data_IF_673423002353
#
_entry.id   IF_673423002353
#
_cell.length_a   1.000
_cell.length_b   1.000
_cell.length_c   1.000
_cell.angle_alpha   90.00
_cell.angle_beta   90.00
_cell.angle_gamma   90.00
#
_symmetry.space_group_name_H-M   'P 1'
#
loop_
_entity.id
_entity.type
_entity.pdbx_description
1 polymer ?
#
# COMPACT_ATOMS: atom_id res chain seq x y z
N UNK A 1 -7.73 -5.63 -5.96
CA UNK A 1 -6.79 -4.26 -5.22
C UNK A 1 -6.63 -3.65 -6.37
N UNK A 2 -6.06 -1.78 -6.02
CA UNK A 2 -5.68 -1.31 -7.24
C UNK A 2 -4.55 -0.01 -6.27
N UNK A 3 -3.79 0.69 -7.45
CA UNK A 3 -3.08 1.57 -6.34
C UNK A 3 -4.18 2.84 -5.97
N UNK A 4 -4.87 3.62 -7.02
CA UNK A 4 -5.66 4.89 -6.14
C UNK A 4 -7.19 4.77 -6.13
N UNK A 5 -7.57 5.89 -5.27
CA UNK A 5 -9.33 5.34 -4.84
C UNK A 5 -10.10 5.46 -6.61
N UNK A 6 -9.68 6.69 -6.95
CA UNK A 6 -10.10 6.87 -8.20
C UNK A 6 -10.33 5.71 -9.29
N UNK A 7 -9.54 4.94 -9.35
CA UNK A 7 -9.42 3.42 -10.26
C UNK A 7 -10.41 2.64 -9.63
N UNK A 8 -10.31 2.77 -8.40
CA UNK A 8 -11.35 1.65 -6.95
C UNK A 8 -12.78 2.02 -7.88
N UNK A 9 -13.23 3.38 -7.52
CA UNK A 9 -14.63 3.88 -7.72
C UNK A 9 -14.57 3.34 -8.75
N UNK A 10 -13.79 3.67 -10.22
CA UNK A 10 -14.31 3.44 -11.47
C UNK A 10 -14.68 1.76 -12.25
N UNK A 11 -13.46 0.96 -11.92
CA UNK A 11 -13.94 -0.24 -11.67
C UNK A 11 -14.77 -0.93 -10.67
N UNK A 12 -15.31 -0.49 -9.61
CA UNK A 12 -16.38 -0.99 -8.69
C UNK A 12 -17.54 -0.69 -9.63
N UNK A 13 -17.55 0.77 -10.50
CA UNK A 13 -19.38 0.50 -10.99
C UNK A 13 -19.37 -0.43 -12.36
N UNK A 14 -17.92 -0.99 -12.77
CA UNK A 14 -17.81 -1.68 -14.46
C UNK A 14 -18.36 -3.49 -13.44
N UNK A 15 -17.67 -3.35 -12.74
CA UNK A 15 -17.77 -5.26 -11.39
C UNK A 15 -19.12 -5.06 -10.93
N UNK A 16 -19.74 -4.49 -10.37
CA UNK A 16 -20.81 -4.08 -9.65
C UNK A 16 -21.23 -4.98 -8.09
N UNK A 17 -21.93 -5.55 -7.42
CA UNK A 17 -21.79 -6.08 -6.37
C UNK A 17 -21.10 -7.02 -5.98
N UNK A 18 -20.63 -8.30 -6.76
CA UNK A 18 -20.13 -9.58 -6.53
C UNK A 18 -18.37 -8.87 -6.71
N UNK A 19 -18.23 -7.67 -6.39
CA UNK A 19 -16.48 -7.56 -6.19
C UNK A 19 -16.64 -6.25 -5.46
N UNK A 20 -15.72 -6.24 -4.73
CA UNK A 20 -15.33 -5.65 -3.33
C UNK A 20 -14.31 -5.00 -4.02
N UNK A 21 -13.83 -3.64 -4.58
CA UNK A 21 -12.58 -2.88 -5.26
C UNK A 21 -12.14 -1.92 -3.71
N UNK A 22 -10.80 -2.54 -3.54
CA UNK A 22 -10.08 -1.80 -2.68
C UNK A 22 -9.15 -1.03 -3.08
N UNK A 23 -8.79 -0.49 -2.95
CA UNK A 23 -7.10 0.63 -3.02
C UNK A 23 -6.49 1.04 -1.97
N UNK A 24 -5.16 0.59 -2.54
CA UNK A 24 -4.02 0.48 -1.99
C UNK A 24 -3.24 2.23 -1.25
N UNK A 25 -3.77 3.26 -2.03
CA UNK A 25 -3.11 4.20 -2.15
C UNK A 25 -1.25 4.77 -2.25
N UNK A 26 -1.34 3.78 -3.21
CA UNK A 26 0.18 3.66 -3.85
C UNK A 26 1.31 2.61 -3.07
N UNK A 27 2.36 2.86 -2.55
CA UNK A 27 3.02 1.88 -1.94
C UNK A 27 2.53 1.64 -0.37
N UNK A 28 2.22 0.21 0.04
CA UNK A 28 2.24 0.01 1.15
C UNK A 28 3.41 0.08 2.05
N UNK A 29 4.64 -0.22 1.39
CA UNK A 29 5.95 -0.84 2.14
C UNK A 29 7.13 -0.19 0.85
N UNK A 30 8.26 0.53 2.07
CA UNK A 30 8.97 1.18 1.56
C UNK A 30 10.58 1.07 1.78
N UNK A 31 11.76 1.23 1.58
CA UNK A 31 12.91 1.34 2.34
C UNK A 31 12.42 2.30 3.18
N UNK A 32 13.35 2.11 4.41
CA UNK A 32 13.41 3.18 6.01
C UNK A 32 13.74 4.92 5.06
N UNK A 33 13.28 5.11 5.52
CA UNK A 33 13.67 7.14 4.61
C UNK A 33 15.08 7.60 5.88
N UNK A 34 15.02 6.60 7.18
CA UNK A 34 16.40 7.27 7.62
C UNK A 34 17.23 5.89 7.74
N UNK A 35 18.79 6.24 7.47
CA UNK A 35 20.04 5.37 7.58
C UNK A 35 20.04 4.75 8.80
N UNK A 36 20.26 3.64 9.36
CA UNK A 36 20.97 3.27 10.54
C UNK A 36 22.63 3.48 10.52
N UNK A 37 22.85 3.49 11.73
CA UNK A 37 24.03 3.59 12.36
C UNK A 37 24.95 2.33 11.53
N UNK A 38 25.54 2.65 10.78
CA UNK A 38 26.60 1.56 9.95
C UNK A 38 25.83 0.69 9.15
N UNK A 39 25.04 1.81 8.42
CA UNK A 39 24.47 1.38 7.25
C UNK A 39 25.34 2.41 6.07
N UNK A 40 25.43 2.01 4.49
CA UNK A 40 25.71 2.33 3.58
C UNK A 40 24.45 3.35 2.52
N UNK A 41 23.57 2.63 2.78
CA UNK A 41 22.22 3.23 1.96
C UNK A 41 20.89 2.71 3.15
N UNK A 42 20.03 3.05 3.29
CA UNK A 42 19.02 3.03 4.09
C UNK A 42 18.36 1.53 3.86
N UNK A 43 18.49 0.80 5.24
CA UNK A 43 18.39 -0.55 4.40
C UNK A 43 18.53 -1.62 3.62
N UNK A 44 19.70 -1.03 2.70
CA UNK A 44 19.99 -2.37 1.64
C UNK A 44 21.67 -2.69 2.50
N UNK A 45 21.49 -3.65 2.75
CA UNK A 45 22.81 -4.48 2.76
C UNK A 45 23.50 -5.19 1.53
N UNK A 46 24.83 -4.51 1.55
CA UNK A 46 25.63 -4.19 0.49
C UNK A 46 26.39 -5.60 0.15
N UNK A 47 26.88 -5.60 1.76
CA UNK A 47 27.52 -6.74 1.70
C UNK A 47 27.23 -7.86 1.27
N UNK A 48 25.71 -8.48 1.70
CA UNK A 48 24.47 -9.25 1.25
C UNK A 48 24.79 -9.49 -0.08
N UNK A 49 24.88 -8.71 -0.55
CA UNK A 49 24.63 -8.66 -2.19
C UNK A 49 23.16 -7.73 -2.70
N UNK A 50 23.27 -6.56 -2.14
CA UNK A 50 22.25 -5.35 -2.58
C UNK A 50 21.06 -5.68 -1.76
N UNK A 51 20.78 -6.39 -0.58
CA UNK A 51 19.53 -6.85 0.25
C UNK A 51 18.39 -6.19 0.24
N UNK A 52 17.88 -5.81 -0.22
CA UNK A 52 16.67 -4.44 0.84
C UNK A 52 16.00 -4.91 1.92
N UNK A 53 15.77 -4.23 3.33
CA UNK A 53 14.71 -4.29 4.05
C UNK A 53 13.63 -3.68 3.51
N UNK A 54 12.24 -3.79 3.53
CA UNK A 54 11.33 -2.71 3.33
C UNK A 54 10.42 -2.54 4.72
N UNK A 55 10.13 -1.46 4.83
CA UNK A 55 9.18 -1.33 6.15
C UNK A 55 7.57 -0.51 5.59
N UNK A 56 6.79 -0.74 6.44
CA UNK A 56 5.55 0.22 6.66
C UNK A 56 6.21 1.05 7.12
N UNK A 57 5.88 2.27 6.45
CA UNK A 57 5.84 3.69 7.12
C UNK A 57 4.76 4.31 7.93
N UNK A 58 5.37 4.79 8.83
CA UNK A 58 4.47 5.16 9.76
C UNK A 58 3.37 7.12 9.80
N UNK A 59 2.80 7.08 10.85
CA UNK A 59 1.80 8.16 10.72
C UNK A 59 2.61 9.56 10.75
N UNK A 60 3.13 9.25 10.67
CA UNK A 60 4.09 11.35 10.78
C UNK A 60 4.70 10.97 9.12
N UNK A 61 5.11 9.91 8.84
CA UNK A 61 6.15 10.13 7.49
C UNK A 61 5.20 9.95 6.20
N UNK A 62 3.89 9.86 6.21
CA UNK A 62 2.57 9.52 5.54
C UNK A 62 1.63 10.72 6.08
N UNK A 63 2.17 11.74 6.20
CA UNK A 63 1.24 13.09 6.55
C UNK A 63 0.62 13.78 5.08
N UNK A 64 -0.45 13.42 4.58
CA UNK A 64 -0.71 14.14 3.15
C UNK A 64 -1.63 12.80 2.51
N UNK A 65 -1.09 11.94 2.25
CA UNK A 65 -1.52 11.03 1.21
C UNK A 65 -2.72 10.50 1.17
N UNK A 66 -3.10 10.21 2.50
CA UNK A 66 -4.19 9.56 2.83
C UNK A 66 -5.71 10.02 3.21
N UNK A 67 -6.70 10.20 2.16
CA UNK A 67 -7.93 11.04 3.03
C UNK A 67 -8.81 9.92 2.86
N UNK A 68 -8.92 9.97 3.96
CA UNK A 68 -10.47 9.10 4.92
C UNK A 68 -11.18 9.32 3.65
N UNK A 69 -12.28 8.42 4.17
CA UNK A 69 -13.92 8.59 3.32
C UNK A 69 -15.02 9.57 3.89
N UNK A 70 -15.59 10.51 3.75
CA UNK A 70 -16.59 11.17 4.31
C UNK A 70 -16.02 12.36 5.60
N UNK A 71 -14.85 13.05 6.17
CA UNK A 71 -14.27 13.38 7.00
C UNK A 71 -13.49 12.61 8.50
N UNK A 72 -13.58 11.38 8.34
CA UNK A 72 -12.99 10.21 8.92
C UNK A 72 -11.89 10.43 8.90
N UNK A 73 -10.71 10.96 10.37
CA UNK A 73 -9.35 11.12 9.64
C UNK A 73 -8.45 10.47 8.87
N UNK A 74 -7.40 10.93 8.95
CA UNK A 74 -6.04 10.52 7.80
C UNK A 74 -6.04 8.84 7.72
N UNK A 75 -6.11 7.93 6.94
CA UNK A 75 -5.96 6.62 7.44
C UNK A 75 -4.17 6.60 7.03
N UNK A 76 -3.62 5.60 7.51
CA UNK A 76 -2.28 4.97 7.56
C UNK A 76 -1.98 3.99 6.84
N UNK A 77 -0.43 4.04 5.96
CA UNK A 77 -0.69 2.36 5.62
C UNK A 77 -0.71 1.08 6.39
N UNK A 78 -0.60 1.26 7.78
CA UNK A 78 -0.98 0.07 8.41
C UNK A 78 -2.47 -0.24 8.57
N UNK A 79 -3.67 1.11 8.78
CA UNK A 79 -4.88 0.78 8.99
C UNK A 79 -5.10 0.06 7.45
N UNK A 80 -4.72 0.51 6.27
CA UNK A 80 -5.06 0.28 5.15
C UNK A 80 -4.60 -1.50 5.06
N UNK A 81 -3.46 -1.87 5.22
CA UNK A 81 -2.79 -3.58 5.31
C UNK A 81 -3.48 -3.99 5.96
N UNK A 82 -4.23 -3.17 7.26
CA UNK A 82 -5.64 -3.91 7.94
C UNK A 82 -6.73 -4.49 7.31
N UNK A 83 -7.14 -3.39 6.88
CA UNK A 83 -8.36 -3.64 5.48
C UNK A 83 -8.07 -4.83 4.51
N UNK A 84 -6.85 -4.24 4.21
CA UNK A 84 -6.80 -5.65 3.30
C UNK A 84 -6.74 -6.30 3.43
N UNK A 85 -5.89 -6.87 4.41
CA UNK A 85 -5.72 -8.32 5.10
C UNK A 85 -7.13 -8.81 5.16
N UNK A 86 -8.11 -8.36 5.79
CA UNK A 86 -9.46 -8.76 6.47
C UNK A 86 -10.29 -8.88 5.79
N UNK A 87 -10.47 -8.09 4.38
CA UNK A 87 -10.87 -7.98 2.93
C UNK A 87 -10.45 -9.41 2.45
N UNK A 88 -9.20 -9.33 2.18
CA UNK A 88 -8.50 -10.76 1.43
C UNK A 88 -8.91 -12.28 1.89
N UNK A 89 -8.68 -12.06 3.34
CA UNK A 89 -9.08 -13.44 4.12
C UNK A 89 -10.78 -13.93 3.95
N UNK A 90 -11.59 -12.92 3.48
CA UNK A 90 -13.35 -13.21 3.49
C UNK A 90 -13.44 -13.54 2.22
N UNK A 91 -12.48 -13.42 1.20
CA UNK A 91 -12.82 -13.31 -0.13
C UNK A 91 -12.10 -14.75 -0.43
N UNK A 92 -13.19 -15.10 -1.74
CA UNK A 92 -12.73 -16.32 -2.38
C UNK A 92 -11.74 -16.07 -3.28
N UNK A 93 -11.49 -15.18 -4.07
CA UNK A 93 -10.45 -15.12 -4.92
C UNK A 93 -9.97 -13.52 -4.47
N UNK A 94 -8.50 -13.18 -4.55
CA UNK A 94 -7.87 -12.23 -4.42
C UNK A 94 -7.56 -11.54 -5.80
N UNK A 95 -7.83 -10.33 -6.56
CA UNK A 95 -7.07 -10.03 -8.00
C UNK A 95 -6.08 -8.75 -7.26
N UNK A 96 -4.98 -8.54 -7.91
CA UNK A 96 -3.81 -8.09 -8.36
C UNK A 96 -4.64 -7.04 -9.46
N UNK A 97 -4.48 -5.85 -9.65
CA UNK A 97 -4.86 -4.74 -11.15
C UNK A 97 -4.13 -3.42 -10.30
N UNK A 98 -3.19 -3.76 -10.30
CA UNK A 98 -2.26 -2.26 -10.50
C UNK A 98 -1.75 -2.23 -12.46
N UNK A 99 -1.26 -0.82 -12.30
CA UNK A 99 -0.81 -0.62 -13.72
C UNK A 99 -0.03 -1.42 -14.20
N UNK A 100 -0.18 -1.95 -15.86
CA UNK A 100 0.80 -2.63 -16.34
C UNK A 100 2.25 -2.17 -16.12
N UNK A 101 2.76 -1.51 -15.69
CA UNK A 101 4.17 -0.89 -15.71
C UNK A 101 4.93 -2.02 -14.56
N UNK A 102 6.33 -1.32 -14.24
CA UNK A 102 7.32 -1.49 -13.31
C UNK A 102 6.97 -1.32 -11.78
N UNK A 103 6.32 -0.28 -11.53
CA UNK A 103 5.73 0.61 -9.91
C UNK A 103 4.49 -0.70 -9.76
N UNK A 104 3.65 -0.85 -10.61
CA UNK A 104 2.33 -1.85 -10.38
C UNK A 104 2.79 -3.83 -9.95
#
# INVERSE_FOLDING_TARGET
MVESPTKAKTINKYLGSNYKVLASYGHVRDLPRRRRKGEVVAGIDIDAGWVPTYVVQDKEENKGKFKGKGGAGRRTPKDILAELKREAAKANRVFLATDPDREG
#
